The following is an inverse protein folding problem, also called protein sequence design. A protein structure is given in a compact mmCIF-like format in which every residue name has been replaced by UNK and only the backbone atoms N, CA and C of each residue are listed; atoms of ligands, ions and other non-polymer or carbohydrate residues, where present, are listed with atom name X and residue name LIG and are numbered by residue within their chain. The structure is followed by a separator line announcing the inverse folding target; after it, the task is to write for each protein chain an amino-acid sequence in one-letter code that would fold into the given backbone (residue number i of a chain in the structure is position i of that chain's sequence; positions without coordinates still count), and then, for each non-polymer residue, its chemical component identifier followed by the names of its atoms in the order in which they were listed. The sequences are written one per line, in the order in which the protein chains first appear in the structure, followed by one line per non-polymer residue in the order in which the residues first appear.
data_IF_679450517566
#
_entry.id   IF_679450517566
#
_cell.length_a   1.000
_cell.length_b   1.000
_cell.length_c   1.000
_cell.angle_alpha   90.00
_cell.angle_beta   90.00
_cell.angle_gamma   90.00
#
_symmetry.space_group_name_H-M   'P 1'
#
loop_
_entity.id
_entity.type
_entity.pdbx_description
1 polymer ?
#
# COMPACT_ATOMS: atom_id res chain seq x y z
N UNK A 1 2.17 -22.47 -4.57
CA UNK A 1 3.10 -21.36 -3.68
C UNK A 1 2.88 -20.16 -3.90
N UNK A 2 3.69 -20.26 -5.23
CA UNK A 2 4.33 -19.05 -6.08
C UNK A 2 2.81 -18.18 -6.81
N UNK A 3 2.10 -19.10 -7.10
CA UNK A 3 0.89 -18.84 -7.89
C UNK A 3 -0.26 -18.23 -7.19
N UNK A 4 -0.07 -19.08 -6.02
CA UNK A 4 -0.96 -17.92 -4.95
C UNK A 4 -0.86 -16.91 -4.55
N UNK A 5 0.46 -16.37 -4.08
CA UNK A 5 1.35 -15.03 -3.93
C UNK A 5 1.01 -14.40 -5.05
N UNK A 6 1.29 -14.71 -6.23
CA UNK A 6 0.49 -14.07 -7.36
C UNK A 6 -0.53 -13.68 -7.56
N UNK A 7 -1.69 -14.86 -7.12
CA UNK A 7 -3.33 -14.28 -7.15
C UNK A 7 -3.55 -13.26 -5.90
N UNK A 8 -2.90 -13.30 -4.23
CA UNK A 8 -3.01 -12.13 -3.65
C UNK A 8 -2.49 -10.84 -4.10
N UNK A 9 -1.44 -10.71 -4.96
CA UNK A 9 -0.95 -9.69 -5.32
C UNK A 9 -1.92 -9.06 -6.33
N UNK A 10 -2.29 -9.66 -7.34
CA UNK A 10 -3.24 -9.16 -8.39
C UNK A 10 -4.59 -8.94 -7.21
N UNK A 11 -4.66 -9.48 -6.67
CA UNK A 11 -6.07 -8.70 -5.62
C UNK A 11 -5.86 -7.78 -4.87
N UNK A 12 -4.70 -7.65 -4.33
CA UNK A 12 -4.31 -6.77 -3.62
C UNK A 12 -3.97 -5.20 -4.90
N UNK A 13 -3.72 -5.57 -6.30
CA UNK A 13 -3.72 -4.49 -7.37
C UNK A 13 -5.22 -3.96 -7.41
N UNK A 14 -6.00 -4.81 -7.77
CA UNK A 14 -7.55 -4.52 -8.06
C UNK A 14 -8.09 -3.96 -7.17
N UNK A 15 -7.57 -4.44 -5.53
CA UNK A 15 -7.96 -3.50 -4.66
C UNK A 15 -7.59 -1.99 -4.24
N UNK A 16 -6.07 -1.81 -4.74
CA UNK A 16 -5.69 -0.08 -4.92
C UNK A 16 -6.63 0.32 -6.20
N UNK A 17 -6.53 -0.32 -7.68
CA UNK A 17 -7.14 0.30 -8.42
C UNK A 17 -8.57 0.91 -8.11
N UNK A 18 -9.40 0.06 -7.80
CA UNK A 18 -10.89 0.57 -7.20
C UNK A 18 -11.10 1.66 -6.16
N UNK A 19 -9.73 1.84 -5.43
CA UNK A 19 -9.79 2.60 -4.37
C UNK A 19 -9.52 3.96 -5.16
N UNK A 20 -10.13 5.09 -5.22
CA UNK A 20 -10.01 6.48 -5.44
C UNK A 20 -8.97 7.23 -5.31
N UNK A 21 -9.04 6.98 -3.51
CA UNK A 21 -7.31 7.44 -2.87
C UNK A 21 -6.69 6.84 -2.71
N UNK A 22 -6.03 5.77 -3.61
CA UNK A 22 -4.57 5.05 -3.64
C UNK A 22 -4.35 5.33 -5.10
N UNK A 23 -2.94 4.89 -5.46
CA UNK A 23 -2.36 4.74 -6.85
C UNK A 23 -1.06 4.08 -6.90
N UNK A 24 -1.99 3.26 -8.03
CA UNK A 24 -0.39 2.32 -8.21
C UNK A 24 0.28 2.83 -9.24
N UNK A 25 1.77 2.22 -8.74
CA UNK A 25 2.80 3.17 -9.34
C UNK A 25 3.67 2.17 -9.95
N UNK A 26 3.23 0.71 -10.38
CA UNK A 26 3.99 0.14 -11.48
C UNK A 26 3.15 -1.22 -11.61
N UNK A 27 3.35 -2.31 -12.37
CA UNK A 27 2.66 -3.13 -13.01
C UNK A 27 2.84 -4.38 -12.18
N UNK A 28 2.27 -5.35 -12.33
CA UNK A 28 2.01 -6.24 -10.56
C UNK A 28 2.52 -8.14 -11.41
N UNK A 29 3.64 -7.83 -11.69
CA UNK A 29 3.93 -9.42 -12.63
C UNK A 29 4.55 -10.24 -11.84
N UNK A 30 4.52 -9.98 -10.78
CA UNK A 30 4.83 -11.07 -9.69
C UNK A 30 4.17 -10.31 -8.17
N UNK A 31 5.16 -10.92 -6.81
CA UNK A 31 4.14 -10.96 -6.16
C UNK A 31 4.30 -9.64 -5.11
N UNK A 32 4.67 -8.58 -5.46
CA UNK A 32 5.23 -7.18 -4.87
C UNK A 32 4.09 -6.15 -5.99
N UNK A 33 3.10 -5.69 -4.91
CA UNK A 33 2.54 -4.35 -5.19
C UNK A 33 3.69 -2.99 -5.17
N UNK A 34 3.64 -1.91 -5.87
CA UNK A 34 3.83 -0.67 -6.04
C UNK A 34 2.91 0.59 -6.04
N UNK A 35 2.60 0.98 -4.70
CA UNK A 35 1.27 2.08 -4.97
C UNK A 35 1.87 3.30 -3.51
N UNK A 36 0.80 3.89 -3.82
CA UNK A 36 0.93 4.50 -2.93
C UNK A 36 -0.48 5.88 -2.55
N UNK A 37 -1.15 6.40 -0.76
CA UNK A 37 -1.74 6.87 -1.04
C UNK A 37 -1.67 8.43 -1.81
N UNK A 38 -2.71 8.53 -2.55
CA UNK A 38 -2.83 10.21 -2.88
C UNK A 38 -4.52 10.45 -3.10
N UNK A 39 -5.00 11.23 -2.24
CA UNK A 39 -6.12 11.69 -2.76
C UNK A 39 -6.56 13.06 -3.34
N UNK A 40 -5.55 13.23 -4.56
CA UNK A 40 -5.49 14.00 -5.82
C UNK A 40 -5.53 15.09 -5.78
N UNK A 41 -5.67 15.98 -4.55
CA UNK A 41 -5.49 17.19 -3.28
C UNK A 41 -4.12 17.75 -2.84
N UNK A 42 -3.24 16.97 -3.33
CA UNK A 42 -1.77 17.54 -3.10
C UNK A 42 -1.03 17.51 -3.51
N UNK A 43 0.41 18.24 -3.64
CA UNK A 43 1.86 18.27 -3.99
C UNK A 43 2.41 17.31 -3.78
N UNK A 44 3.23 17.23 -4.51
CA UNK A 44 3.95 15.82 -4.82
C UNK A 44 4.58 15.56 -4.20
N UNK A 45 5.53 16.77 -2.99
CA UNK A 45 6.18 17.11 -1.75
C UNK A 45 5.38 16.85 -0.45
N UNK A 46 4.09 16.76 -0.63
CA UNK A 46 3.43 16.15 0.60
C UNK A 46 2.78 15.13 0.56
N UNK A 47 2.70 14.50 -0.51
CA UNK A 47 1.91 13.37 -1.09
C UNK A 47 3.51 12.56 -0.28
N UNK A 48 4.73 13.10 -0.97
CA UNK A 48 5.77 11.91 -0.17
C UNK A 48 5.99 12.23 1.23
N UNK A 49 5.68 13.48 1.75
CA UNK A 49 5.34 13.45 3.58
C UNK A 49 4.62 12.31 3.92
N UNK A 50 3.39 12.98 3.30
CA UNK A 50 2.24 11.83 3.98
C UNK A 50 2.48 10.36 3.88
N UNK A 51 3.09 10.02 2.82
CA UNK A 51 3.29 8.58 2.49
C UNK A 51 4.52 7.93 3.48
N UNK A 52 5.88 9.14 3.68
CA UNK A 52 6.38 8.32 4.41
C UNK A 52 5.94 8.18 5.95
N UNK A 53 5.30 9.28 6.27
CA UNK A 53 4.26 8.99 7.74
C UNK A 53 3.45 8.23 7.78
N UNK A 54 2.68 7.95 6.87
CA UNK A 54 2.09 6.47 6.14
C UNK A 54 2.34 5.43 7.22
N UNK A 55 3.80 5.10 6.11
CA UNK A 55 4.96 3.71 6.35
C UNK A 55 5.03 3.72 8.24
N UNK A 56 5.30 5.00 8.50
CA UNK A 56 5.92 4.65 9.54
C UNK A 56 4.75 4.78 10.88
N UNK A 57 3.48 5.18 10.22
CA UNK A 57 1.86 4.67 11.11
C UNK A 57 1.97 3.03 11.17
N UNK A 58 2.18 3.23 10.08
CA UNK A 58 1.75 1.32 9.85
C UNK A 58 2.78 0.25 10.60
N UNK A 59 3.92 0.94 10.13
CA UNK A 59 4.90 -0.34 11.81
C UNK A 59 4.74 -0.09 12.98
N UNK A 60 4.16 1.26 13.12
CA UNK A 60 4.11 1.71 14.61
C UNK A 60 2.49 0.94 15.11
N UNK A 61 1.62 0.91 14.40
CA UNK A 61 0.41 0.55 14.29
C UNK A 61 0.19 -1.28 14.74
N UNK A 62 1.39 -1.50 14.23
CA UNK A 62 1.76 -3.07 13.88
C UNK A 62 0.65 -4.25 13.39
N UNK A 63 -0.69 -3.92 13.15
CA UNK A 63 -1.52 -4.41 12.70
C UNK A 63 -1.17 -5.56 11.27
N UNK A 64 -0.51 -4.31 11.09
CA UNK A 64 0.50 -4.99 9.87
C UNK A 64 1.61 -4.37 9.27
N UNK A 65 2.74 -4.57 8.34
CA UNK A 65 3.94 -4.52 7.83
C UNK A 65 4.17 -4.43 6.44
N UNK A 66 4.14 -3.09 6.55
CA UNK A 66 4.56 -2.60 4.78
C UNK A 66 5.40 -1.84 5.12
N UNK A 67 7.02 -1.54 4.70
CA UNK A 67 7.64 -0.13 4.48
C UNK A 67 7.52 0.78 3.49
N UNK A 68 8.26 2.04 3.34
CA UNK A 68 8.47 2.58 2.18
C UNK A 68 9.15 2.49 1.18
N UNK A 69 9.68 2.83 0.08
CA UNK A 69 10.53 2.70 -0.77
C UNK A 69 10.10 4.18 -1.92
N UNK A 70 11.48 4.48 -2.04
CA UNK A 70 11.68 5.50 -3.43
C UNK A 70 11.61 4.82 -4.69
N UNK A 71 10.67 5.14 -5.46
CA UNK A 71 10.81 4.49 -6.96
C UNK A 71 10.21 5.31 -7.51
N UNK A 72 10.90 5.64 -8.74
CA UNK A 72 10.81 7.11 -9.57
C UNK A 72 10.40 8.48 -8.89
N UNK A 73 11.68 8.29 -7.70
CA UNK A 73 11.90 9.62 -6.98
C UNK A 73 10.43 9.53 -6.41
N UNK A 74 9.26 8.42 -5.94
CA UNK A 74 8.31 9.29 -5.36
C UNK A 74 8.28 8.27 -4.16
N UNK A 75 7.82 8.45 -3.04
CA UNK A 75 7.42 7.80 -1.48
C UNK A 75 6.22 6.85 -2.21
N UNK A 76 6.42 5.43 -1.69
CA UNK A 76 6.03 4.26 -2.01
C UNK A 76 5.56 3.77 -1.24
N UNK A 77 4.25 2.84 -0.58
CA UNK A 77 4.60 1.56 -0.11
C UNK A 77 4.68 0.06 -0.91
N UNK A 78 5.25 -1.14 -0.87
CA UNK A 78 6.10 -1.62 -1.75
C UNK A 78 5.76 -2.66 -0.71
N UNK A 79 4.44 -3.49 0.00
CA UNK A 79 4.07 -4.92 0.46
C UNK A 79 4.87 -5.88 -0.39
N UNK A 80 5.37 -6.91 -0.13
CA UNK A 80 5.65 -8.53 -0.36
C UNK A 80 4.71 -9.65 0.18
N UNK A 81 4.52 -10.00 -0.88
CA UNK A 81 3.67 -11.42 -0.55
C UNK A 81 4.25 -12.66 -0.40
N UNK A 82 5.17 -12.38 0.79
CA UNK A 82 5.81 -13.94 0.69
C UNK A 82 5.39 -14.83 1.59
N UNK A 83 4.64 -14.76 2.19
CA UNK A 83 4.26 -15.83 3.38
C UNK A 83 3.52 -16.70 3.25
N UNK A 84 3.56 -17.85 3.03
CA UNK A 84 2.49 -18.66 2.51
C UNK A 84 0.89 -18.62 3.45
N UNK A 85 0.80 -18.16 4.90
CA UNK A 85 -0.29 -18.28 5.30
C UNK A 85 -1.37 -17.08 5.51
N UNK A 86 -0.55 -15.52 4.12
CA UNK A 86 -1.15 -15.17 3.92
C UNK A 86 -2.16 -15.22 3.00
N UNK A 87 -3.50 -14.59 3.58
CA UNK A 87 -4.74 -15.26 2.78
C UNK A 87 -5.49 -14.21 2.23
N UNK A 88 -6.50 -14.05 1.61
CA UNK A 88 -7.12 -12.78 1.05
C UNK A 88 -7.76 -12.12 1.60
N UNK A 89 -8.52 -12.53 3.05
CA UNK A 89 -8.88 -11.69 4.20
C UNK A 89 -7.87 -10.71 4.92
N UNK A 90 -6.24 -11.06 5.20
CA UNK A 90 -5.09 -10.49 5.44
C UNK A 90 -5.30 -9.13 4.59
N UNK A 91 -5.00 -9.80 2.98
CA UNK A 91 -4.89 -8.80 1.84
C UNK A 91 -5.84 -7.06 2.09
N UNK A 92 -7.27 -7.98 2.31
CA UNK A 92 -8.41 -7.01 2.82
C UNK A 92 -8.18 -6.09 3.48
N UNK A 93 -7.44 -6.78 4.68
CA UNK A 93 -7.55 -5.88 6.13
C UNK A 93 -6.48 -5.48 5.72
N UNK A 94 -5.17 -5.75 5.37
CA UNK A 94 -4.00 -4.77 4.78
C UNK A 94 -4.39 -3.21 4.23
N UNK A 95 -5.24 -3.33 3.28
CA UNK A 95 -5.74 -2.04 2.42
C UNK A 95 -7.08 -1.55 3.48
N UNK A 96 -7.50 -1.81 4.33
CA UNK A 96 -8.19 -1.47 5.14
C UNK A 96 -7.85 -0.62 6.09
N UNK A 97 -6.87 -0.95 6.92
CA UNK A 97 -5.90 -0.53 7.69
C UNK A 97 -4.52 1.02 6.93
N UNK A 98 -4.35 0.61 5.51
CA UNK A 98 -3.39 1.79 4.83
C UNK A 98 -4.83 2.88 5.10
N UNK A 99 -6.07 2.48 4.45
CA UNK A 99 -6.81 3.69 4.44
C UNK A 99 -7.63 4.34 5.72
N UNK A 100 -7.42 3.93 6.75
CA UNK A 100 -7.68 4.06 7.85
C UNK A 100 -6.47 5.30 8.59
N UNK A 101 -5.40 4.51 8.21
CA UNK A 101 -4.46 5.30 9.13
C UNK A 101 -4.14 6.10 7.76
N UNK A 102 -4.15 6.30 6.82
CA UNK A 102 -4.17 7.61 5.87
C UNK A 102 -4.89 8.75 6.20
N UNK A 103 -6.13 7.82 6.51
CA UNK A 103 -7.25 9.20 6.75
C UNK A 103 -7.28 9.86 8.19
N UNK A 104 -6.10 9.25 9.17
CA UNK A 104 -5.58 10.22 10.65
C UNK A 104 -4.55 11.08 10.02
N UNK A 105 -3.77 10.96 8.88
CA UNK A 105 -2.61 11.78 8.73
C UNK A 105 -3.27 13.07 7.37
N UNK A 106 -3.95 12.89 7.29
CA UNK A 106 -5.15 14.14 6.17
C UNK A 106 -5.45 15.22 7.24
N UNK A 107 -4.61 16.37 7.11
CA UNK A 107 -4.68 17.72 7.35
C UNK A 107 -6.24 17.78 7.39
N UNK A 108 -7.16 18.80 8.86
CA UNK A 108 -8.10 19.01 8.40
C UNK A 108 -8.75 20.04 7.68
#
# INVERSE_FOLDING_TARGET
MVEKHLDLAQRMAGLVDDAAELERLAEVPLNIVCFRFNPGNLTEEKLDQLNRDLGEAIISDGRALAGTTLFEGRVALRPALVNWRTSEADVDFFIAVVRELAAKLLPA
#
